data_IF_379289540806
#
_entry.id   IF_379289540806
#
_cell.length_a   1.000
_cell.length_b   1.000
_cell.length_c   1.000
_cell.angle_alpha   90.00
_cell.angle_beta   90.00
_cell.angle_gamma   90.00
#
_symmetry.space_group_name_H-M   'P 1'
#
loop_
_entity.id
_entity.type
_entity.pdbx_description
1 polymer ?
#
# COMPACT_ATOMS: atom_id res chain seq x y z
N UNK A 1 -29.54 -4.60 -27.86
CA UNK A 1 -28.21 -4.59 -28.68
C UNK A 1 -27.86 -5.03 -27.07
N UNK A 2 -27.28 -6.48 -27.15
CA UNK A 2 -26.02 -6.87 -26.01
C UNK A 2 -25.12 -6.29 -26.07
N UNK A 3 -24.15 -5.73 -25.82
CA UNK A 3 -22.85 -5.35 -25.81
C UNK A 3 -22.21 -6.94 -26.32
N UNK A 4 -21.77 -7.35 -27.15
CA UNK A 4 -20.74 -8.77 -27.44
C UNK A 4 -19.33 -7.82 -27.14
N UNK A 5 -18.86 -8.06 -25.62
CA UNK A 5 -17.14 -8.12 -25.53
C UNK A 5 -16.34 -9.13 -25.85
N UNK A 6 -15.57 -8.33 -26.55
CA UNK A 6 -14.81 -9.32 -27.63
C UNK A 6 -13.49 -10.36 -26.53
N UNK A 7 -13.75 -11.69 -27.53
CA UNK A 7 -13.12 -12.56 -26.84
C UNK A 7 -11.82 -12.45 -25.60
N UNK A 8 -11.06 -11.86 -26.76
CA UNK A 8 -9.98 -11.12 -26.69
C UNK A 8 -9.95 -10.54 -25.09
N UNK A 9 -10.63 -9.89 -24.30
CA UNK A 9 -11.04 -8.84 -23.60
C UNK A 9 -10.74 -9.66 -22.43
N UNK A 10 -11.12 -11.47 -22.50
CA UNK A 10 -11.27 -12.37 -21.68
C UNK A 10 -10.24 -12.45 -20.96
N UNK A 11 -9.34 -12.90 -21.91
CA UNK A 11 -8.08 -13.30 -22.23
C UNK A 11 -7.01 -12.25 -21.33
N UNK A 12 -6.62 -10.92 -21.85
CA UNK A 12 -6.22 -9.73 -21.69
C UNK A 12 -6.60 -8.88 -20.54
N UNK A 13 -7.89 -8.93 -20.49
CA UNK A 13 -8.80 -8.04 -18.55
C UNK A 13 -8.38 -7.95 -17.83
N UNK A 14 -8.03 -9.54 -17.74
CA UNK A 14 -7.91 -9.88 -16.14
C UNK A 14 -6.06 -9.99 -15.57
N UNK A 15 -5.50 -9.79 -16.72
CA UNK A 15 -4.11 -10.01 -16.70
C UNK A 15 -3.81 -8.82 -16.56
N UNK A 16 -3.84 -7.33 -17.45
CA UNK A 16 -4.14 -5.88 -17.10
C UNK A 16 -4.52 -5.50 -15.44
N UNK A 17 -5.53 -6.08 -15.20
CA UNK A 17 -6.24 -6.03 -13.93
C UNK A 17 -5.31 -6.59 -12.93
N UNK A 18 -4.38 -7.55 -13.22
CA UNK A 18 -3.34 -8.39 -12.35
C UNK A 18 -2.45 -7.74 -12.17
N UNK A 19 -2.11 -6.99 -13.17
CA UNK A 19 -0.74 -6.41 -13.46
C UNK A 19 -0.75 -4.89 -12.64
N UNK A 20 -1.88 -4.00 -13.24
CA UNK A 20 -1.95 -2.46 -12.52
C UNK A 20 -2.44 -2.49 -10.80
N UNK A 21 -2.66 -3.65 -10.39
CA UNK A 21 -3.24 -4.10 -8.70
C UNK A 21 -1.94 -4.35 -8.12
N UNK A 22 -1.30 -5.35 -8.32
CA UNK A 22 0.16 -5.41 -8.48
C UNK A 22 1.02 -4.36 -8.35
N UNK A 23 0.93 -3.58 -9.71
CA UNK A 23 1.74 -2.26 -9.56
C UNK A 23 1.37 -1.21 -8.16
N UNK A 24 -0.34 -0.94 -8.22
CA UNK A 24 -0.25 -0.20 -6.69
C UNK A 24 -0.02 -0.72 -5.90
N UNK A 25 -0.21 -2.14 -5.46
CA UNK A 25 0.14 -2.32 -4.11
C UNK A 25 2.03 -2.11 -4.27
N UNK A 26 2.86 -2.35 -4.77
CA UNK A 26 4.60 -2.21 -4.63
C UNK A 26 4.60 -0.27 -4.52
N UNK A 27 3.86 0.30 -5.22
CA UNK A 27 3.74 2.04 -4.91
C UNK A 27 3.56 2.15 -4.01
N UNK A 28 2.07 2.01 -3.04
CA UNK A 28 1.93 1.60 -1.57
C UNK A 28 2.94 1.58 -0.79
N UNK A 29 3.66 0.32 -1.23
CA UNK A 29 4.62 -0.21 -0.10
C UNK A 29 5.66 0.25 0.15
N UNK A 30 6.50 0.45 -0.98
CA UNK A 30 7.90 1.45 -1.25
C UNK A 30 7.50 2.54 -0.35
N UNK A 31 6.05 3.63 -0.71
CA UNK A 31 5.55 5.07 -0.35
C UNK A 31 5.93 4.69 1.49
N UNK A 32 5.09 3.65 2.15
CA UNK A 32 4.64 3.61 3.45
C UNK A 32 6.16 3.23 3.90
N UNK A 33 7.35 2.49 3.10
CA UNK A 33 8.39 2.32 3.75
C UNK A 33 9.48 3.34 3.61
N UNK A 34 9.29 4.30 2.98
CA UNK A 34 9.95 5.59 2.33
C UNK A 34 9.42 6.43 3.82
N UNK A 35 7.72 6.55 3.87
CA UNK A 35 7.73 7.65 4.94
C UNK A 35 8.17 7.17 6.83
N UNK A 36 7.83 5.87 6.79
CA UNK A 36 8.09 5.22 7.72
C UNK A 36 9.49 5.16 8.27
N UNK A 37 10.42 4.93 7.17
CA UNK A 37 12.01 5.09 7.66
C UNK A 37 12.59 6.64 7.56
N UNK A 38 11.56 7.50 7.37
CA UNK A 38 11.51 9.12 7.74
C UNK A 38 11.50 9.64 8.77
N UNK A 39 10.75 8.67 9.42
CA UNK A 39 9.59 9.28 10.54
C UNK A 39 10.80 8.62 11.90
N UNK A 40 11.61 7.35 11.40
CA UNK A 40 12.28 6.46 12.08
C UNK A 40 13.59 7.13 12.74
N UNK A 41 14.31 7.91 11.94
CA UNK A 41 15.02 8.74 11.84
C UNK A 41 15.14 9.92 12.96
N UNK A 42 13.94 10.19 13.55
CA UNK A 42 13.80 11.62 14.72
C UNK A 42 12.73 11.02 15.55
N UNK A 43 13.55 10.84 17.07
CA UNK A 43 13.13 10.50 18.13
C UNK A 43 12.28 11.58 18.52
N UNK A 44 10.82 11.42 19.11
CA UNK A 44 10.36 9.82 19.67
C UNK A 44 9.35 9.65 18.42
N UNK A 45 9.69 10.30 17.08
CA UNK A 45 8.63 9.85 16.06
C UNK A 45 8.55 8.86 14.97
N UNK A 46 9.32 7.49 15.83
CA UNK A 46 9.82 6.59 15.29
C UNK A 46 8.37 5.53 15.21
N UNK A 47 8.39 4.35 14.06
CA UNK A 47 7.35 3.47 13.92
C UNK A 47 6.61 3.02 14.58
N UNK A 48 5.62 3.53 14.67
CA UNK A 48 4.83 2.91 16.14
C UNK A 48 4.67 1.37 16.20
N UNK A 49 4.17 0.66 16.67
CA UNK A 49 4.22 -0.90 16.40
C UNK A 49 5.06 -1.96 15.85
N UNK A 50 6.05 -1.61 14.57
CA UNK A 50 6.86 -2.19 13.62
C UNK A 50 7.72 -1.61 12.97
N UNK A 51 9.17 -2.19 12.78
CA UNK A 51 9.70 -1.02 11.97
C UNK A 51 9.22 -0.88 10.40
N UNK A 52 10.09 0.08 10.07
CA UNK A 52 9.50 0.20 8.65
C UNK A 52 9.34 -0.77 7.73
N UNK A 53 10.24 -1.42 7.52
CA UNK A 53 10.50 -2.40 7.02
C UNK A 53 9.57 -3.81 6.88
N UNK A 54 8.41 -3.73 8.32
CA UNK A 54 7.50 -4.46 8.20
C UNK A 54 6.13 -3.98 7.89
N UNK A 55 6.25 -2.65 7.88
CA UNK A 55 5.35 -1.74 7.00
C UNK A 55 4.84 -2.11 5.72
N UNK A 56 6.07 -1.88 5.07
CA UNK A 56 6.30 -1.71 3.80
C UNK A 56 5.76 -3.54 3.11
N UNK A 57 6.31 -4.30 3.94
CA UNK A 57 5.68 -5.98 3.66
C UNK A 57 4.57 -6.16 3.35
N UNK A 58 4.15 -5.34 4.56
CA UNK A 58 2.32 -5.83 4.96
C UNK A 58 1.79 -4.88 3.87
N UNK A 59 2.14 -4.12 3.62
CA UNK A 59 1.63 -3.02 2.66
C UNK A 59 1.39 -3.99 1.18
N UNK A 60 2.60 -4.21 0.76
CA UNK A 60 2.60 -5.46 -0.22
C UNK A 60 1.35 -6.41 -0.77
N UNK A 61 1.23 -6.87 0.94
CA UNK A 61 0.07 -8.26 0.93
C UNK A 61 -1.24 -7.64 1.01
N UNK A 62 -1.14 -6.58 2.49
CA UNK A 62 -2.93 -6.02 2.19
C UNK A 62 -3.24 -4.62 1.55
N UNK A 63 -2.24 -4.22 0.98
CA UNK A 63 -2.50 -3.35 0.02
C UNK A 63 -3.32 -2.05 0.15
N UNK A 64 -3.61 -0.86 -0.28
CA UNK A 64 -4.19 0.29 -0.11
C UNK A 64 -4.78 0.29 1.32
N UNK A 65 -5.75 -0.59 1.90
CA UNK A 65 -6.09 -0.74 2.78
C UNK A 65 -5.09 -0.71 4.19
N UNK A 66 -3.99 -1.58 4.11
CA UNK A 66 -3.04 -1.55 5.20
C UNK A 66 -2.09 -0.20 5.21
N UNK A 67 -1.95 0.73 4.03
CA UNK A 67 -1.74 2.06 3.76
C UNK A 67 -2.46 2.41 4.69
N UNK A 68 -3.81 2.58 4.03
CA UNK A 68 -4.66 3.33 5.28
C UNK A 68 -4.40 3.78 6.52
N UNK A 69 -4.39 2.18 7.31
CA UNK A 69 -4.27 2.04 8.33
C UNK A 69 -2.42 2.50 8.97
N UNK A 70 -1.85 2.27 8.24
CA UNK A 70 -0.19 2.87 8.01
C UNK A 70 -0.90 4.78 8.57
N UNK A 71 -1.27 5.14 7.80
CA UNK A 71 -1.65 6.64 8.03
C UNK A 71 -2.59 6.90 8.66
N UNK A 72 -3.72 6.40 9.20
CA UNK A 72 -4.21 6.85 10.31
C UNK A 72 -3.55 6.04 11.63
N UNK A 73 -2.43 5.34 11.76
CA UNK A 73 -1.82 5.04 12.69
C UNK A 73 -0.83 6.69 13.22
N UNK A 74 -0.62 6.99 12.18
CA UNK A 74 0.81 7.84 12.45
C UNK A 74 0.53 9.55 11.84
N UNK A 75 -0.71 9.76 11.52
CA UNK A 75 -0.97 10.84 10.96
C UNK A 75 -2.18 11.40 11.95
N UNK A 76 -3.17 10.41 12.10
CA UNK A 76 -4.43 10.80 12.81
C UNK A 76 -3.53 10.47 14.40
N UNK A 77 -3.40 11.52 15.05
CA UNK A 77 -3.30 11.52 16.67
C UNK A 77 -2.68 10.72 17.91
N UNK A 78 -2.37 9.59 17.31
CA UNK A 78 -2.35 8.40 18.15
C UNK A 78 -0.48 8.51 18.07
N UNK A 79 0.34 9.65 17.82
CA UNK A 79 1.39 9.60 17.88
C UNK A 79 1.14 10.67 18.91
N UNK A 80 1.40 10.07 20.70
CA UNK A 80 1.34 10.86 21.41
C UNK A 80 2.69 11.85 21.47
N UNK A 81 2.32 13.20 21.56
CA UNK A 81 3.43 14.18 21.28
C UNK A 81 4.16 14.05 22.70
#
# INVERSE_FOLDING_TARGET
>A
MLNSIPIEWYAFGPLILFASNGLIHLLFGVAVYFDARSQDKYPPTGSIFVKPIIWGIATLVGGVFVAAVYWLMHHSTLRKV
#
